data_IF_406585178926
#
_entry.id   IF_406585178926
#
_cell.length_a   1.000
_cell.length_b   1.000
_cell.length_c   1.000
_cell.angle_alpha   90.00
_cell.angle_beta   90.00
_cell.angle_gamma   90.00
#
_symmetry.space_group_name_H-M   'P 1'
#
loop_
_entity.id
_entity.type
_entity.pdbx_description
1 polymer ?
#
# COMPACT_ATOMS: atom_id res chain seq x y z
N UNK A 1 22.08 2.47 -14.30
CA UNK A 1 21.72 1.45 -13.63
C UNK A 1 20.17 1.56 -12.83
N UNK A 2 19.74 3.26 -12.20
CA UNK A 2 19.19 3.05 -11.47
C UNK A 2 17.44 3.34 -13.14
N UNK A 3 18.00 4.06 -13.78
CA UNK A 3 17.23 4.14 -15.21
C UNK A 3 16.87 2.70 -15.75
N UNK A 4 17.76 1.97 -15.84
CA UNK A 4 17.46 0.27 -16.33
C UNK A 4 16.11 -0.39 -15.34
N UNK A 5 16.69 0.13 -14.21
CA UNK A 5 15.68 -1.06 -12.96
C UNK A 5 14.14 -0.09 -13.03
N UNK A 6 13.94 1.07 -13.27
CA UNK A 6 13.20 2.07 -13.30
C UNK A 6 12.09 1.73 -14.33
N UNK A 7 12.91 2.09 -15.82
CA UNK A 7 11.95 1.02 -16.94
C UNK A 7 11.91 0.30 -16.80
N UNK A 8 12.68 -0.74 -16.47
CA UNK A 8 12.58 -2.42 -16.46
C UNK A 8 11.58 -2.53 -15.92
N UNK A 9 11.28 -2.21 -14.76
CA UNK A 9 10.12 -1.97 -13.45
C UNK A 9 8.79 -1.49 -13.98
N UNK A 10 8.86 -0.31 -14.41
CA UNK A 10 7.51 0.58 -14.97
C UNK A 10 6.72 -0.16 -16.48
N UNK A 11 7.67 -1.11 -17.51
CA UNK A 11 7.01 -1.82 -18.22
C UNK A 11 6.56 -2.92 -17.25
N UNK A 12 7.18 -3.33 -16.35
CA UNK A 12 6.38 -4.82 -15.80
C UNK A 12 4.96 -4.64 -15.45
N UNK A 13 3.96 -5.90 -15.47
CA UNK A 13 3.02 -5.74 -15.60
C UNK A 13 2.52 -5.67 -14.12
N UNK A 14 2.95 -6.69 -13.43
CA UNK A 14 3.17 -7.02 -11.72
C UNK A 14 3.41 -5.80 -10.91
N UNK A 15 3.05 -4.84 -10.62
CA UNK A 15 3.56 -3.59 -9.93
C UNK A 15 3.47 -4.13 -8.10
N UNK A 16 4.68 -4.66 -7.87
CA UNK A 16 4.90 -5.01 -6.45
C UNK A 16 5.85 -4.14 -5.46
N UNK A 17 5.16 -3.40 -5.05
CA UNK A 17 5.82 -2.18 -3.87
C UNK A 17 7.26 -2.54 -3.45
N UNK A 18 7.53 -3.81 -3.50
CA UNK A 18 8.79 -4.68 -2.63
C UNK A 18 9.85 -4.39 -4.47
N UNK A 19 9.64 -4.29 -5.57
CA UNK A 19 10.44 -3.76 -6.31
C UNK A 19 11.12 -2.50 -6.31
N UNK A 20 10.32 -1.85 -5.90
CA UNK A 20 10.87 0.26 -5.30
C UNK A 20 12.14 -0.44 -4.92
N UNK A 21 12.27 -1.09 -3.91
CA UNK A 21 13.45 -1.49 -3.07
C UNK A 21 14.76 -1.58 -3.85
N UNK A 22 14.92 -2.31 -4.97
CA UNK A 22 16.15 -2.05 -5.73
C UNK A 22 16.25 -0.65 -5.89
N UNK A 23 15.74 0.14 -6.31
CA UNK A 23 16.17 1.70 -6.63
C UNK A 23 16.50 2.24 -4.99
N UNK A 24 16.56 1.61 -4.34
CA UNK A 24 16.44 2.74 -2.94
C UNK A 24 18.30 2.99 -2.86
N UNK A 25 19.06 1.23 -3.26
CA UNK A 25 20.63 1.94 -2.92
C UNK A 25 21.36 2.87 -4.07
N UNK A 26 21.02 2.80 -5.37
CA UNK A 26 21.46 3.61 -6.33
C UNK A 26 20.76 5.02 -6.01
N UNK A 27 19.90 5.27 -5.80
CA UNK A 27 19.17 6.31 -5.83
C UNK A 27 19.87 7.09 -4.37
N UNK A 28 20.18 6.37 -2.82
CA UNK A 28 20.70 6.83 -2.03
C UNK A 28 22.34 7.08 -2.29
N UNK A 29 22.85 6.67 -2.87
CA UNK A 29 24.09 6.69 -3.79
C UNK A 29 24.06 8.32 -4.02
N UNK A 30 23.73 8.35 -5.28
CA UNK A 30 23.44 9.79 -6.07
C UNK A 30 23.38 10.56 -5.21
N UNK A 31 22.19 10.83 -4.25
CA UNK A 31 21.92 11.37 -3.59
C UNK A 31 22.72 12.03 -2.63
N UNK A 32 23.44 10.82 -2.02
CA UNK A 32 24.70 11.00 -1.48
C UNK A 32 25.89 11.56 -1.91
N UNK A 33 26.42 11.46 -3.32
CA UNK A 33 27.26 12.06 -4.23
C UNK A 33 26.84 13.57 -4.73
N UNK A 34 25.90 13.54 -4.47
CA UNK A 34 25.14 15.19 -5.08
C UNK A 34 25.77 15.83 -3.59
N UNK A 35 24.97 15.30 -2.09
CA UNK A 35 25.71 16.22 -1.47
C UNK A 35 26.49 16.28 -0.80
N UNK A 36 27.86 15.11 -0.97
CA UNK A 36 29.13 15.68 -0.52
C UNK A 36 29.85 16.73 -1.66
N UNK A 37 29.29 16.52 -3.32
CA UNK A 37 29.61 17.42 -4.16
C UNK A 37 29.45 19.03 -3.42
N UNK A 38 27.99 19.13 -3.17
CA UNK A 38 27.35 20.18 -2.72
C UNK A 38 28.38 21.27 -1.40
N UNK A 39 28.83 19.89 -0.43
CA UNK A 39 29.50 20.73 0.54
C UNK A 39 30.81 21.19 -0.08
N UNK A 40 31.52 20.55 -1.07
CA UNK A 40 32.41 20.86 -1.57
C UNK A 40 32.76 22.40 -2.19
N UNK A 41 31.73 21.97 -2.90
CA UNK A 41 31.61 22.98 -4.42
C UNK A 41 30.42 24.16 -4.04
N UNK A 42 30.56 25.35 -2.91
CA UNK A 42 29.21 25.75 -2.63
C UNK A 42 28.71 26.79 -3.66
N UNK A 43 29.71 27.37 -4.56
CA UNK A 43 29.57 28.56 -5.68
C UNK A 43 28.82 28.59 -6.27
N UNK A 44 28.35 27.45 -7.01
CA UNK A 44 27.65 27.49 -8.43
C UNK A 44 26.50 26.66 -9.01
N UNK A 45 26.70 25.53 -8.01
CA UNK A 45 25.40 25.06 -8.98
C UNK A 45 24.40 24.05 -8.29
N UNK A 46 24.29 24.77 -7.05
CA UNK A 46 23.62 23.41 -5.91
C UNK A 46 22.29 24.33 -5.43
N UNK A 47 22.10 25.28 -5.86
CA UNK A 47 20.48 26.31 -5.35
C UNK A 47 19.57 25.16 -5.71
N UNK A 48 19.66 25.11 -7.20
CA UNK A 48 18.11 24.18 -7.76
C UNK A 48 17.76 23.01 -6.94
N UNK A 49 18.84 21.88 -6.45
CA UNK A 49 18.63 20.91 -6.19
C UNK A 49 18.27 20.94 -4.35
N UNK A 50 18.60 21.89 -3.67
CA UNK A 50 18.03 21.88 -2.31
C UNK A 50 16.88 22.60 -2.23
N UNK A 51 16.83 23.41 -3.20
CA UNK A 51 15.29 24.53 -3.49
C UNK A 51 14.47 23.51 -4.29
N UNK A 52 14.99 22.42 -4.73
CA UNK A 52 13.71 21.72 -5.41
C UNK A 52 13.39 20.42 -4.67
N UNK A 53 14.43 19.92 -3.72
CA UNK A 53 13.82 18.89 -2.57
C UNK A 53 12.98 19.29 -1.65
N UNK A 54 13.39 21.03 -1.24
CA UNK A 54 12.81 21.57 0.12
C UNK A 54 11.17 21.97 -0.53
N UNK A 55 10.98 22.40 -1.96
CA UNK A 55 9.55 22.48 -2.49
C UNK A 55 8.50 21.51 -2.65
N UNK A 56 9.70 20.34 -3.11
CA UNK A 56 9.29 18.80 -2.97
C UNK A 56 8.26 18.37 -1.47
N UNK A 57 9.29 18.02 -0.64
CA UNK A 57 8.41 18.35 0.84
C UNK A 57 7.28 19.91 1.32
N UNK A 58 7.18 20.16 0.60
CA UNK A 58 6.13 21.41 1.37
C UNK A 58 4.37 20.58 0.05
N UNK A 59 5.16 20.46 -0.86
CA UNK A 59 4.24 19.76 -2.11
C UNK A 59 3.41 18.60 -1.50
N UNK A 60 4.11 17.75 -0.66
CA UNK A 60 4.12 16.39 -0.24
C UNK A 60 3.43 16.55 1.47
N UNK A 61 4.07 17.84 1.89
CA UNK A 61 3.46 18.11 3.46
C UNK A 61 2.02 18.79 2.85
N UNK A 62 1.59 19.31 2.24
CA UNK A 62 0.31 19.83 1.84
C UNK A 62 -0.41 18.68 1.59
N UNK A 63 0.11 17.02 0.40
CA UNK A 63 -0.77 16.51 -0.09
C UNK A 63 -1.10 15.85 0.78
N UNK A 64 0.05 15.41 2.22
CA UNK A 64 -0.37 14.37 3.14
C UNK A 64 -1.38 15.19 3.80
N UNK A 65 -1.61 16.61 4.19
CA UNK A 65 -2.72 17.14 5.26
C UNK A 65 -4.07 16.57 4.35
N UNK A 66 -4.17 16.88 3.33
CA UNK A 66 -5.26 16.89 1.89
C UNK A 66 -5.98 15.38 2.03
N UNK A 67 -4.90 14.35 2.09
CA UNK A 67 -5.11 12.91 1.99
C UNK A 67 -5.98 12.24 3.46
N UNK A 68 -5.73 13.16 4.28
CA UNK A 68 -6.86 13.06 5.55
C UNK A 68 -8.25 12.97 4.96
N UNK A 69 -8.94 13.90 4.20
CA UNK A 69 -10.10 13.24 3.70
C UNK A 69 -10.95 12.73 3.09
N UNK A 70 -9.97 11.87 2.17
CA UNK A 70 -9.68 11.12 1.16
C UNK A 70 -10.03 9.58 2.08
N UNK A 71 -9.15 9.38 3.59
CA UNK A 71 -8.40 8.22 3.91
C UNK A 71 -8.54 8.43 5.18
N UNK A 72 -9.47 8.68 5.86
CA UNK A 72 -9.79 8.91 7.89
C UNK A 72 -9.06 8.12 8.49
N UNK A 73 -8.17 6.73 8.21
CA UNK A 73 -7.37 6.38 8.70
C UNK A 73 -6.32 6.80 8.68
N UNK A 74 -5.55 7.43 7.68
CA UNK A 74 -4.15 8.21 7.39
C UNK A 74 -4.21 9.36 8.20
N UNK A 75 -5.53 10.39 8.27
CA UNK A 75 -5.58 11.44 8.64
C UNK A 75 -4.81 11.99 10.06
N UNK A 76 -4.38 11.33 10.92
CA UNK A 76 -3.45 11.07 11.91
C UNK A 76 -1.89 11.23 11.58
N UNK A 77 -1.84 10.15 11.31
CA UNK A 77 -0.46 10.26 10.51
C UNK A 77 -0.02 10.95 9.23
N UNK A 78 -1.44 11.54 8.65
CA UNK A 78 -1.45 12.63 7.54
C UNK A 78 -1.17 14.15 8.19
N UNK A 79 -1.57 14.10 8.88
CA UNK A 79 -1.51 15.43 10.13
C UNK A 79 -0.06 15.53 10.14
N UNK A 80 0.74 14.54 11.17
CA UNK A 80 1.58 14.78 11.62
C UNK A 80 2.90 14.72 10.79
N UNK A 81 3.07 14.12 9.76
CA UNK A 81 3.93 14.19 8.70
C UNK A 81 3.59 15.71 7.40
N UNK A 82 2.49 15.39 7.55
CA UNK A 82 2.15 17.12 6.44
C UNK A 82 2.90 18.25 7.29
N UNK A 83 2.28 18.49 9.03
CA UNK A 83 2.94 19.54 9.89
C UNK A 83 4.35 19.65 9.47
N UNK A 84 5.49 18.48 9.84
CA UNK A 84 6.79 18.22 9.77
C UNK A 84 7.44 18.42 8.72
N UNK A 85 6.83 18.17 7.95
CA UNK A 85 7.74 18.21 6.64
C UNK A 85 7.37 19.41 5.73
N UNK A 86 6.52 20.34 6.09
CA UNK A 86 6.10 21.55 5.90
C UNK A 86 7.20 22.56 6.77
N UNK A 87 7.54 22.12 8.25
CA UNK A 87 7.98 22.44 9.30
C UNK A 87 9.33 22.76 8.68
N UNK A 88 9.95 21.36 8.46
CA UNK A 88 11.49 21.20 8.02
C UNK A 88 11.51 21.64 6.94
N UNK A 89 10.84 21.54 5.97
CA UNK A 89 11.04 22.28 3.93
C UNK A 89 11.02 23.59 4.25
N UNK A 90 10.25 24.48 5.20
CA UNK A 90 10.51 25.68 5.09
C UNK A 90 12.11 26.13 6.35
N UNK A 91 12.05 25.03 6.96
CA UNK A 91 13.36 25.37 7.21
C UNK A 91 14.54 25.51 6.63
N UNK A 92 14.41 24.19 5.88
CA UNK A 92 15.82 24.36 4.66
C UNK A 92 15.43 25.49 3.55
N UNK A 93 14.45 25.87 3.32
CA UNK A 93 14.24 26.72 2.08
C UNK A 93 14.94 27.79 3.03
N UNK A 94 15.38 28.20 4.56
CA UNK A 94 15.24 29.36 5.08
C UNK A 94 16.61 29.32 5.45
N UNK A 95 17.27 28.17 5.40
CA UNK A 95 18.65 28.11 5.84
C UNK A 95 19.64 27.81 4.64
N UNK A 96 18.97 28.00 3.32
CA UNK A 96 19.48 28.10 1.94
C UNK A 96 19.28 29.05 1.32
N UNK A 97 18.60 29.91 1.46
CA UNK A 97 18.34 31.02 0.65
C UNK A 97 18.79 32.55 1.94
N UNK A 98 18.61 32.49 3.70
CA UNK A 98 18.27 33.59 4.53
C UNK A 98 20.05 33.34 4.74
N UNK A 99 20.16 32.38 5.40
CA UNK A 99 21.24 32.08 6.51
C UNK A 99 22.61 31.43 6.09
N UNK A 100 22.41 30.91 4.35
CA UNK A 100 23.66 30.63 4.19
C UNK A 100 24.50 29.34 4.78
N UNK A 101 23.70 28.53 5.60
CA UNK A 101 23.85 27.47 6.67
C UNK A 101 23.83 26.53 5.57
N UNK A 102 24.26 25.25 4.99
CA UNK A 102 24.33 24.22 4.17
C UNK A 102 24.69 23.02 5.32
N UNK A 103 25.62 23.30 5.96
CA UNK A 103 25.86 21.97 6.34
C UNK A 103 24.33 21.57 7.33
N UNK A 104 23.70 23.06 7.70
CA UNK A 104 22.27 22.54 9.05
C UNK A 104 21.50 22.01 8.11
N UNK A 105 20.89 23.14 6.39
CA UNK A 105 20.18 22.36 5.55
C UNK A 105 20.55 21.05 5.13
N UNK A 106 21.58 20.16 5.16
CA UNK A 106 21.49 18.60 5.02
C UNK A 106 21.44 17.97 5.83
N UNK A 107 21.57 18.40 7.54
CA UNK A 107 21.31 17.76 8.04
C UNK A 107 19.81 17.75 8.80
N UNK A 108 19.12 18.55 8.28
CA UNK A 108 17.17 18.85 7.96
C UNK A 108 16.78 17.90 7.00
N UNK A 109 17.79 17.88 5.47
CA UNK A 109 16.76 16.80 5.21
C UNK A 109 17.07 15.04 5.28
N UNK A 110 18.09 15.24 6.27
CA UNK A 110 18.72 13.57 7.12
C UNK A 110 17.46 13.31 8.62
N UNK A 111 17.29 14.52 9.28
CA UNK A 111 15.98 14.60 10.32
C UNK A 111 14.95 14.35 9.07
N UNK A 112 14.27 14.90 8.20
CA UNK A 112 13.36 14.57 7.62
C UNK A 112 13.22 13.31 6.76
N UNK A 113 14.53 12.64 6.15
CA UNK A 113 14.29 11.17 5.76
C UNK A 113 14.05 10.48 7.05
N UNK A 114 14.49 10.59 8.60
CA UNK A 114 14.40 9.78 9.39
C UNK A 114 12.86 10.33 9.81
N UNK A 115 12.65 11.07 10.04
CA UNK A 115 10.78 11.45 10.44
C UNK A 115 10.11 10.71 9.65
N UNK A 116 10.13 10.84 8.22
CA UNK A 116 9.41 10.30 7.45
C UNK A 116 8.91 8.44 7.27
N UNK A 117 10.32 8.45 7.83
CA UNK A 117 10.32 6.98 8.20
C UNK A 117 9.41 6.56 9.03
N UNK A 118 9.66 6.99 10.39
CA UNK A 118 9.41 6.73 11.67
C UNK A 118 7.78 6.66 11.65
N UNK A 119 7.22 7.85 10.56
CA UNK A 119 5.72 8.16 10.91
C UNK A 119 5.53 7.41 9.71
N UNK A 120 5.95 7.10 9.06
CA UNK A 120 5.42 6.28 7.41
C UNK A 120 5.17 4.71 7.90
N UNK A 121 6.49 4.18 8.45
CA UNK A 121 6.01 2.39 9.48
C UNK A 121 5.86 2.27 10.44
N UNK A 122 5.72 3.91 11.47
CA UNK A 122 5.31 3.64 12.85
C UNK A 122 3.95 3.77 12.76
N UNK A 123 3.11 4.85 11.81
CA UNK A 123 1.95 5.22 12.41
C UNK A 123 1.24 5.12 11.03
N UNK A 124 1.40 5.33 10.09
CA UNK A 124 0.97 5.44 8.54
C UNK A 124 0.82 3.64 8.31
N UNK A 125 1.80 2.65 8.04
CA UNK A 125 1.76 1.57 8.15
C UNK A 125 0.69 0.33 9.01
N UNK A 126 0.17 1.06 10.15
CA UNK A 126 -0.13 0.09 11.22
C UNK A 126 -1.63 0.62 10.76
N UNK A 127 -2.22 1.85 10.13
CA UNK A 127 -3.17 2.48 10.07
C UNK A 127 -3.94 1.57 9.11
N UNK A 128 -3.11 1.68 7.93
CA UNK A 128 -3.53 1.13 7.06
C UNK A 128 -3.39 -0.52 7.05
N UNK A 129 -2.90 -1.37 7.59
CA UNK A 129 -2.69 -2.50 7.89
C UNK A 129 -4.32 -3.04 7.63
N UNK A 130 -5.41 -2.97 8.12
CA UNK A 130 -6.71 -3.54 8.09
C UNK A 130 -7.04 -3.16 7.00
N UNK A 131 -6.92 -2.43 6.00
CA UNK A 131 -7.57 -2.20 4.81
C UNK A 131 -6.58 -2.53 4.11
N UNK A 132 -5.51 -2.98 3.74
CA UNK A 132 -4.65 -4.22 3.25
C UNK A 132 -4.41 -5.56 3.39
N UNK A 133 -4.61 -6.07 4.57
CA UNK A 133 -4.28 -7.33 5.25
C UNK A 133 -5.52 -7.98 5.40
N UNK A 134 -5.67 -9.18 4.56
CA UNK A 134 -6.17 -10.35 4.34
C UNK A 134 -6.18 -11.20 5.96
N UNK A 135 -5.32 -10.43 7.21
CA UNK A 135 -4.94 -11.18 8.68
C UNK A 135 -5.97 -11.36 9.09
N UNK A 136 -6.75 -10.54 9.78
CA UNK A 136 -7.93 -10.73 10.51
C UNK A 136 -9.33 -11.48 9.69
N UNK A 137 -9.62 -11.05 8.72
CA UNK A 137 -10.83 -12.00 7.83
C UNK A 137 -10.43 -13.33 7.44
N UNK A 138 -9.25 -14.12 7.53
CA UNK A 138 -8.41 -15.27 7.31
C UNK A 138 -8.37 -15.88 8.59
N UNK A 139 -7.99 -15.33 9.93
CA UNK A 139 -8.49 -15.79 11.06
C UNK A 139 -9.64 -16.02 11.17
N UNK A 140 -10.50 -15.28 11.26
CA UNK A 140 -11.69 -14.87 11.19
C UNK A 140 -12.53 -16.60 10.99
N UNK A 141 -12.53 -16.78 9.55
CA UNK A 141 -12.53 -18.12 8.53
C UNK A 141 -12.08 -19.25 8.77
N UNK A 142 -10.88 -19.58 9.26
CA UNK A 142 -10.33 -20.16 9.97
C UNK A 142 -10.83 -20.55 10.63
N UNK A 143 -10.97 -19.96 11.97
CA UNK A 143 -11.56 -20.17 12.85
C UNK A 143 -13.34 -20.49 13.41
N UNK A 144 -14.06 -19.92 12.40
CA UNK A 144 -15.88 -19.57 12.77
C UNK A 144 -16.11 -20.52 11.26
N UNK A 145 -15.73 -20.59 10.34
CA UNK A 145 -16.30 -21.01 9.46
C UNK A 145 -15.43 -22.21 8.51
N UNK A 146 -14.17 -22.46 8.59
CA UNK A 146 -13.28 -23.63 8.03
C UNK A 146 -13.87 -24.86 8.65
N UNK A 147 -13.90 -25.02 10.07
CA UNK A 147 -14.57 -26.40 10.70
C UNK A 147 -16.14 -27.15 10.12
N UNK A 148 -16.88 -25.52 10.16
CA UNK A 148 -17.57 -26.67 9.39
C UNK A 148 -17.97 -26.36 7.74
N UNK A 149 -17.24 -25.66 7.22
CA UNK A 149 -16.82 -25.90 5.83
C UNK A 149 -15.88 -27.05 5.44
N UNK A 150 -14.89 -27.79 6.34
CA UNK A 150 -14.46 -29.13 6.63
C UNK A 150 -15.80 -29.83 6.28
N UNK A 151 -16.44 -29.83 7.69
CA UNK A 151 -17.42 -31.29 7.68
C UNK A 151 -18.82 -31.22 6.62
N UNK A 152 -19.05 -30.18 6.03
CA UNK A 152 -19.86 -29.92 4.79
C UNK A 152 -19.30 -30.59 3.90
N UNK A 153 -17.91 -30.42 3.39
CA UNK A 153 -17.55 -30.38 2.02
C UNK A 153 -17.36 -29.49 1.15
N UNK A 154 -17.50 -28.09 1.87
CA UNK A 154 -17.57 -26.80 1.24
C UNK A 154 -16.47 -26.45 0.90
N UNK A 155 -15.97 -25.73 -0.60
CA UNK A 155 -15.20 -25.12 -0.96
C UNK A 155 -14.72 -23.86 -1.06
N UNK A 156 -13.53 -23.36 -0.51
CA UNK A 156 -13.06 -22.44 -0.60
C UNK A 156 -12.87 -21.46 -1.85
N UNK A 157 -13.36 -20.55 -2.50
CA UNK A 157 -12.29 -19.67 -3.17
C UNK A 157 -12.23 -18.25 -2.65
N UNK A 158 -11.04 -18.08 -2.90
CA UNK A 158 -10.47 -16.86 -2.54
C UNK A 158 -9.74 -15.91 -3.88
N UNK A 159 -10.38 -14.39 -3.72
CA UNK A 159 -9.57 -13.98 -4.89
C UNK A 159 -8.13 -13.64 -5.00
N UNK A 160 -8.10 -13.71 -6.31
CA UNK A 160 -6.30 -13.83 -6.66
C UNK A 160 -5.22 -13.64 -5.94
N UNK A 161 -5.55 -12.30 -5.64
CA UNK A 161 -4.74 -10.83 -5.05
C UNK A 161 -5.00 -11.34 -3.56
N UNK A 162 -5.54 -11.75 -2.96
CA UNK A 162 -6.00 -12.15 -1.25
C UNK A 162 -5.07 -13.30 -0.70
N UNK A 163 -5.19 -14.35 -2.26
CA UNK A 163 -4.93 -15.89 -1.74
C UNK A 163 -3.44 -16.00 -0.99
N UNK A 164 -2.17 -15.54 -1.18
CA UNK A 164 -1.00 -15.56 -0.76
C UNK A 164 -1.11 -15.12 0.96
N UNK A 165 -1.82 -14.10 1.31
CA UNK A 165 -2.21 -13.55 2.26
C UNK A 165 -2.94 -14.57 3.41
N UNK A 166 -4.16 -15.23 2.75
CA UNK A 166 -4.95 -15.83 3.29
C UNK A 166 -4.41 -17.54 3.81
N UNK A 167 -3.72 -18.02 2.75
CA UNK A 167 -2.35 -18.90 3.35
C UNK A 167 -1.34 -18.84 4.14
N UNK A 168 -0.96 -17.62 4.08
CA UNK A 168 -0.19 -17.01 4.83
C UNK A 168 -0.09 -17.74 6.48
N UNK A 169 -1.63 -16.93 6.54
CA UNK A 169 -1.97 -17.03 7.93
C UNK A 169 -3.02 -18.37 8.46
N UNK A 170 -3.35 -19.07 7.57
CA UNK A 170 -4.42 -19.77 7.68
C UNK A 170 -3.97 -21.40 7.43
N UNK A 171 -2.89 -21.83 6.62
CA UNK A 171 -2.65 -23.08 5.76
C UNK A 171 -3.74 -23.35 5.23
N UNK A 172 -4.77 -23.06 5.15
CA UNK A 172 -5.86 -23.06 4.57
C UNK A 172 -5.60 -22.62 2.77
N UNK A 173 -5.36 -24.22 2.17
CA UNK A 173 -5.91 -24.14 0.14
C UNK A 173 -6.36 -23.39 -0.42
N UNK A 174 -7.00 -22.52 -0.03
CA UNK A 174 -8.19 -22.53 -0.72
C UNK A 174 -8.14 -22.18 -2.51
N UNK A 175 -8.98 -22.31 -3.46
CA UNK A 175 -8.82 -22.37 -4.67
C UNK A 175 -9.10 -20.82 -5.04
N UNK A 176 -7.70 -20.75 -6.20
CA UNK A 176 -7.74 -19.63 -6.62
C UNK A 176 -8.60 -18.81 -7.90
N UNK A 177 -9.68 -18.04 -7.09
CA UNK A 177 -10.70 -16.98 -7.53
C UNK A 177 -10.51 -15.48 -8.59
N UNK A 178 -9.86 -15.52 -9.86
CA UNK A 178 -9.91 -14.32 -10.60
C UNK A 178 -11.10 -13.95 -11.10
N UNK A 179 -11.95 -13.55 -10.58
CA UNK A 179 -13.05 -12.72 -10.61
C UNK A 179 -13.37 -11.59 -11.64
N UNK A 180 -12.03 -11.19 -12.49
CA UNK A 180 -12.16 -9.84 -13.55
C UNK A 180 -11.84 -11.14 -14.83
N UNK A 181 -11.49 -12.55 -14.50
CA UNK A 181 -12.11 -13.40 -16.08
C UNK A 181 -13.24 -13.76 -15.94
N UNK A 182 -14.02 -14.11 -16.97
CA UNK A 182 -15.24 -14.15 -17.52
C UNK A 182 -15.06 -16.06 -16.98
N UNK A 183 -14.15 -16.70 -18.13
CA UNK A 183 -14.15 -18.02 -18.00
C UNK A 183 -14.35 -18.69 -16.18
N UNK A 184 -13.15 -18.36 -15.59
CA UNK A 184 -12.95 -18.51 -14.09
C UNK A 184 -14.48 -18.31 -13.18
N UNK A 185 -14.90 -16.91 -13.42
CA UNK A 185 -16.20 -16.36 -12.83
C UNK A 185 -17.37 -17.40 -13.03
N UNK A 186 -17.29 -17.90 -14.41
CA UNK A 186 -18.58 -18.68 -14.74
C UNK A 186 -17.99 -20.01 -14.35
N UNK A 187 -16.66 -20.63 -13.99
CA UNK A 187 -17.02 -21.49 -13.08
C UNK A 187 -16.95 -21.55 -11.93
N UNK A 188 -16.97 -20.77 -11.06
CA UNK A 188 -17.50 -20.46 -9.81
C UNK A 188 -18.92 -20.18 -9.85
N UNK A 189 -19.51 -19.56 -10.36
CA UNK A 189 -21.06 -19.77 -10.10
C UNK A 189 -21.58 -21.14 -10.73
N UNK A 190 -21.19 -21.80 -11.74
CA UNK A 190 -21.45 -23.11 -12.11
C UNK A 190 -21.30 -24.45 -10.96
N UNK A 191 -19.91 -23.94 -10.42
CA UNK A 191 -19.75 -25.26 -9.55
C UNK A 191 -21.19 -25.40 -8.17
N UNK A 192 -21.75 -26.98 -8.68
CA UNK A 192 -22.81 -27.00 -7.91
C UNK A 192 -22.07 -27.24 -6.26
N UNK A 193 -21.12 -27.45 -5.93
CA UNK A 193 -21.04 -27.95 -4.70
C UNK A 193 -21.07 -26.26 -3.65
N UNK A 194 -21.58 -26.72 -2.02
CA UNK A 194 -21.66 -25.43 -1.42
C UNK A 194 -20.14 -24.89 -0.95
N UNK A 195 -20.01 -23.36 -1.28
CA UNK A 195 -19.02 -22.85 -1.35
C UNK A 195 -18.76 -21.55 -0.57
N UNK A 196 -17.76 -21.24 -0.24
CA UNK A 196 -17.30 -19.93 0.42
C UNK A 196 -17.06 -19.26 -0.76
N UNK A 197 -16.31 -17.60 -0.73
CA UNK A 197 -15.42 -16.74 -1.42
C UNK A 197 -15.12 -15.62 -0.88
N UNK A 198 -14.02 -15.65 -0.32
CA UNK A 198 -13.76 -14.50 -0.17
C UNK A 198 -13.40 -13.56 -0.98
N UNK A 199 -13.79 -12.03 -0.36
CA UNK A 199 -13.14 -11.01 -2.02
C UNK A 199 -13.53 -9.65 -1.14
N UNK A 200 -12.92 -8.54 -1.64
CA UNK A 200 -13.28 -7.83 -1.62
C UNK A 200 -14.41 -6.99 -2.14
N UNK A 201 -15.83 -6.02 -0.88
CA UNK A 201 -16.61 -5.78 -0.95
C UNK A 201 -16.70 -5.01 -2.44
N UNK A 202 -16.39 -4.23 -3.15
CA UNK A 202 -15.82 -3.12 -4.29
C UNK A 202 -16.21 -4.22 -5.31
N UNK A 203 -14.88 -5.22 -5.15
CA UNK A 203 -15.71 -6.66 -6.44
C UNK A 203 -16.59 -7.33 -6.19
N UNK A 204 -17.03 -7.19 -5.23
CA UNK A 204 -18.46 -7.75 -5.02
C UNK A 204 -19.90 -7.40 -6.17
N UNK A 205 -19.59 -6.12 -5.18
CA UNK A 205 -20.39 -5.12 -5.60
C UNK A 205 -20.33 -5.00 -7.47
N UNK A 206 -19.49 -4.98 -8.02
CA UNK A 206 -19.29 -4.65 -9.52
C UNK A 206 -19.00 -6.06 -10.45
N UNK A 207 -19.21 -7.22 -9.36
CA UNK A 207 -19.49 -8.66 -10.13
C UNK A 207 -20.87 -9.10 -9.93
N UNK A 208 -21.50 -8.76 -8.78
CA UNK A 208 -22.43 -9.38 -8.14
C UNK A 208 -23.45 -9.97 -9.10
N UNK A 209 -23.77 -9.29 -10.32
CA UNK A 209 -25.04 -9.81 -11.31
C UNK A 209 -24.39 -10.90 -12.03
N UNK A 210 -23.01 -11.05 -12.39
CA UNK A 210 -22.79 -11.89 -13.21
C UNK A 210 -22.15 -13.10 -12.60
N UNK A 211 -21.57 -13.55 -10.65
CA UNK A 211 -21.90 -14.34 -10.09
C UNK A 211 -23.18 -14.87 -9.71
N UNK A 212 -24.20 -14.22 -10.15
CA UNK A 212 -25.65 -14.71 -9.77
C UNK A 212 -25.76 -14.33 -8.14
N UNK A 213 -26.17 -12.99 -7.68
CA UNK A 213 -26.19 -12.19 -6.67
C UNK A 213 -27.63 -13.04 -5.76
N UNK A 214 -28.40 -13.34 -6.21
CA UNK A 214 -29.15 -13.93 -5.65
C UNK A 214 -29.09 -15.49 -4.87
N UNK A 215 -28.00 -16.04 -5.02
CA UNK A 215 -27.45 -17.48 -4.65
C UNK A 215 -26.42 -17.06 -3.77
N UNK A 216 -25.73 -15.70 -3.27
CA UNK A 216 -24.85 -15.57 -2.61
C UNK A 216 -25.45 -14.97 -0.93
N UNK A 217 -25.40 -15.45 -0.06
CA UNK A 217 -25.35 -14.97 1.34
C UNK A 217 -24.12 -14.73 1.52
N UNK A 218 -24.30 -12.95 2.28
CA UNK A 218 -23.44 -12.13 2.97
C UNK A 218 -23.37 -12.87 4.16
N UNK A 219 -22.12 -13.28 4.56
CA UNK A 219 -21.56 -13.62 6.33
C UNK A 219 -21.30 -12.46 6.83
N UNK A 220 -19.75 -12.26 6.72
CA UNK A 220 -19.39 -11.07 7.13
C UNK A 220 -18.71 -10.35 6.20
N UNK A 221 -18.87 -9.02 6.86
CA UNK A 221 -17.15 -8.13 6.60
C UNK A 221 -16.60 -7.63 7.55
N UNK A 222 -15.17 -7.26 6.95
CA UNK A 222 -14.41 -6.47 7.65
C UNK A 222 -12.91 -5.82 6.85
N UNK A 223 -12.85 -4.10 7.31
CA UNK A 223 -11.75 -3.80 6.67
C UNK A 223 -12.23 -3.96 4.97
N UNK A 224 -13.35 -3.74 4.66
CA UNK A 224 -13.77 -3.91 3.31
C UNK A 224 -13.43 -5.37 2.51
N UNK A 225 -13.24 -6.31 3.16
CA UNK A 225 -12.90 -7.64 2.65
C UNK A 225 -14.61 -8.52 3.56
N UNK A 226 -15.16 -9.21 2.38
CA UNK A 226 -16.44 -9.85 2.53
C UNK A 226 -16.23 -11.18 2.81
N UNK A 227 -17.00 -12.06 3.40
CA UNK A 227 -17.20 -13.71 3.56
C UNK A 227 -18.58 -13.96 3.03
N UNK A 228 -18.52 -14.30 1.64
CA UNK A 228 -20.21 -15.06 1.25
C UNK A 228 -20.06 -16.51 0.96
N UNK A 229 -21.11 -16.83 1.50
CA UNK A 229 -21.66 -18.11 1.14
C UNK A 229 -22.47 -18.43 -0.01
N UNK A 230 -22.37 -19.64 -0.70
CA UNK A 230 -23.47 -20.26 -1.69
C UNK A 230 -23.66 -21.59 -0.64
N UNK A 231 -25.08 -21.84 -0.92
CA UNK A 231 -24.94 -23.49 -0.32
C UNK A 231 -25.64 -24.27 -1.24
N UNK A 232 -25.18 -24.15 -2.85
CA UNK A 232 -24.95 -25.02 -3.82
C UNK A 232 -26.13 -25.81 -4.64
N UNK A 233 -27.25 -24.52 -4.09
CA UNK A 233 -28.74 -24.95 -4.92
C UNK A 233 -29.04 -24.65 -6.33
#
# INVERSE_FOLDING_TARGET
WWIFVFVFFSIAQTKQVSYMLLLVPPLATIIGWNLAQMLDDWRQTHFGWAGGSAVLFLVMGIGCLLAGDGLPQLAEGGLWLGTLTLILGAAIIYHITASHRLMLAAWLHVIMAVVTMVIGFGVMMPAVEGIFSVKQVARDYAAQYHPTAEEEGRVLYIHKQLRPGVMLYTDIPGLEADVNQPEELTAIRDDPRPKYIIMRDFMYQRKSKELGAERWQFVEEKDGLCIFRDDGR
#
